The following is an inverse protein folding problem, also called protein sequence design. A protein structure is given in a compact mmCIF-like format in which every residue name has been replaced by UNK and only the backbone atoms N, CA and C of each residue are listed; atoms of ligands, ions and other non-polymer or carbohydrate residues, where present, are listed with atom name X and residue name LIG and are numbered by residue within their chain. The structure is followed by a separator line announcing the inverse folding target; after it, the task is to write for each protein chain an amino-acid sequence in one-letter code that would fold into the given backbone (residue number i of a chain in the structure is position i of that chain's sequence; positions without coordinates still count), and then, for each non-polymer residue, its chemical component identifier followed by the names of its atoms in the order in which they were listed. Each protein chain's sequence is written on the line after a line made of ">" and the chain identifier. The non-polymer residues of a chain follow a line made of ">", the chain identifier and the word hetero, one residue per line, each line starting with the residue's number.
data_IF_916040496454
#
_entry.id   IF_916040496454
#
_cell.length_a   1.000
_cell.length_b   1.000
_cell.length_c   1.000
_cell.angle_alpha   90.00
_cell.angle_beta   90.00
_cell.angle_gamma   90.00
#
_symmetry.space_group_name_H-M   'P 1'
#
loop_
_entity.id
_entity.type
_entity.pdbx_description
1 polymer ?
#
# COMPACT_ATOMS: atom_id res chain seq x y z
N UNK A 1 -10.24 0.59 10.53
CA UNK A 1 -9.43 -0.06 10.18
C UNK A 1 -9.21 -0.54 8.43
N UNK A 2 -10.06 -1.45 8.06
CA UNK A 2 -10.50 -1.31 6.79
C UNK A 2 -10.35 -0.08 5.53
N UNK A 3 -10.53 0.95 6.04
CA UNK A 3 -10.65 1.85 5.10
C UNK A 3 -9.30 2.71 5.43
N UNK A 4 -8.83 2.47 6.58
CA UNK A 4 -7.51 3.30 6.25
C UNK A 4 -6.30 2.04 5.60
N UNK A 5 -6.48 0.66 5.96
CA UNK A 5 -5.82 -0.13 4.85
C UNK A 5 -5.90 -0.24 2.99
N UNK A 6 -7.38 0.72 2.94
CA UNK A 6 -7.86 0.81 1.58
C UNK A 6 -7.08 2.14 0.76
N UNK A 7 -6.83 3.01 2.14
CA UNK A 7 -6.20 4.18 1.56
C UNK A 7 -4.83 4.28 1.41
N UNK A 8 -4.11 3.08 2.35
CA UNK A 8 -2.49 3.22 1.94
C UNK A 8 -2.35 2.28 0.82
N UNK A 9 -3.07 0.93 0.65
CA UNK A 9 -3.36 0.41 -0.99
C UNK A 9 -3.18 1.65 -2.26
N UNK A 10 -4.70 2.53 -2.09
CA UNK A 10 -4.42 3.47 -3.02
C UNK A 10 -3.58 4.11 -3.17
N UNK A 11 -2.72 4.62 -2.14
CA UNK A 11 -1.47 5.45 -2.15
C UNK A 11 -0.01 4.82 -2.96
N UNK A 12 0.27 3.73 -2.49
CA UNK A 12 0.83 2.67 -2.63
C UNK A 12 1.01 2.53 -4.70
N UNK A 13 -0.66 2.45 -4.69
CA UNK A 13 -1.16 2.28 -6.54
C UNK A 13 -1.01 3.29 -7.37
N UNK A 14 -0.90 4.22 -6.51
CA UNK A 14 -0.93 5.81 -6.74
C UNK A 14 0.45 6.22 -7.36
N UNK A 15 1.06 5.80 -6.26
CA UNK A 15 3.08 5.81 -6.22
C UNK A 15 3.51 5.04 -7.34
N UNK A 16 3.36 3.57 -7.76
CA UNK A 16 3.66 3.17 -8.59
C UNK A 16 2.95 3.52 -10.25
N UNK A 17 1.60 4.27 -10.26
CA UNK A 17 1.08 5.08 -11.51
C UNK A 17 2.42 5.94 -12.05
N UNK A 18 2.98 6.70 -10.90
CA UNK A 18 3.62 7.50 -10.94
C UNK A 18 4.66 7.57 -11.64
N UNK A 19 4.96 6.02 -11.49
CA UNK A 19 6.64 6.02 -12.13
C UNK A 19 6.11 5.61 -13.73
N UNK A 20 5.23 5.33 -13.87
CA UNK A 20 5.20 5.18 -15.31
C UNK A 20 5.50 5.96 -16.63
N UNK A 21 5.85 5.60 -17.73
CA UNK A 21 6.28 6.18 -18.85
C UNK A 21 5.10 7.26 -19.62
N UNK A 22 5.80 8.66 -19.50
CA UNK A 22 4.83 9.82 -20.05
C UNK A 22 4.11 9.02 -21.02
N UNK A 23 4.22 8.20 -21.75
CA UNK A 23 3.39 8.09 -22.92
C UNK A 23 2.42 6.36 -22.92
N UNK A 24 2.56 5.88 -21.52
CA UNK A 24 1.93 4.71 -21.44
C UNK A 24 0.32 4.99 -20.48
N UNK A 25 -0.52 4.51 -20.89
CA UNK A 25 -2.00 4.66 -20.33
C UNK A 25 -1.63 4.49 -18.96
N UNK A 26 -2.53 4.99 -17.84
CA UNK A 26 -2.95 5.03 -16.45
C UNK A 26 -3.83 3.75 -15.83
N UNK A 27 -3.54 2.73 -16.79
CA UNK A 27 -4.25 1.32 -16.42
C UNK A 27 -3.42 0.26 -16.25
N UNK A 28 -3.58 -0.85 -15.30
CA UNK A 28 -2.92 -2.00 -15.19
C UNK A 28 -2.96 -2.75 -16.56
N UNK A 29 -1.77 -3.89 -16.44
CA UNK A 29 -1.59 -4.67 -17.70
C UNK A 29 -2.73 -5.86 -17.60
N UNK A 30 -2.37 -6.29 -18.39
CA UNK A 30 -4.07 -7.36 -18.66
C UNK A 30 -3.42 -8.61 -19.91
N UNK A 31 -3.93 -9.39 -19.72
CA UNK A 31 -3.53 -10.24 -21.22
C UNK A 31 -4.33 -9.74 -22.72
N UNK A 32 -5.23 -8.80 -21.94
CA UNK A 32 -6.43 -7.90 -23.15
C UNK A 32 -5.66 -6.97 -23.63
N UNK A 33 -4.91 -5.68 -22.82
CA UNK A 33 -4.54 -4.51 -23.56
C UNK A 33 -2.87 -4.33 -23.29
N UNK A 34 -2.61 -3.36 -24.09
CA UNK A 34 -1.24 -3.05 -23.98
C UNK A 34 -1.20 -1.27 -24.06
N UNK A 35 -1.29 -1.21 -22.33
CA UNK A 35 -0.61 0.41 -22.04
C UNK A 35 0.36 0.49 -21.99
N UNK A 36 1.24 0.69 -23.03
CA UNK A 36 2.80 0.55 -22.87
C UNK A 36 4.16 0.39 -22.10
N UNK A 37 3.50 0.04 -20.87
CA UNK A 37 4.26 -0.93 -19.87
C UNK A 37 4.16 -2.23 -19.41
N UNK A 38 4.94 -2.91 -18.66
CA UNK A 38 4.55 -4.48 -17.98
C UNK A 38 3.81 -4.44 -16.70
N UNK A 39 3.40 -3.77 -15.96
CA UNK A 39 3.15 -3.58 -14.72
C UNK A 39 1.75 -3.52 -14.70
N UNK A 40 1.28 -5.41 -13.56
CA UNK A 40 0.04 -5.79 -13.60
C UNK A 40 -0.82 -5.74 -12.01
N UNK A 41 -1.94 -5.47 -12.10
CA UNK A 41 -2.30 -5.09 -10.53
C UNK A 41 -1.57 -5.70 -9.40
N UNK A 42 -1.27 -5.16 -8.47
CA UNK A 42 -0.70 -5.97 -7.41
C UNK A 42 -1.91 -6.59 -6.71
N UNK A 43 -3.26 -6.60 -6.60
CA UNK A 43 -4.19 -6.51 -6.08
C UNK A 43 -3.84 -5.94 -4.68
N UNK A 44 -4.53 -6.53 -3.69
CA UNK A 44 -4.49 -5.79 -1.93
C UNK A 44 -3.31 -6.09 -0.66
N UNK A 45 -2.59 -7.28 -1.16
CA UNK A 45 -1.16 -7.24 -0.57
C UNK A 45 -0.51 -5.80 -0.87
N UNK A 46 0.29 -5.16 0.08
CA UNK A 46 1.11 -4.08 0.11
C UNK A 46 2.70 -4.47 -0.19
N UNK A 47 3.26 -5.91 0.12
CA UNK A 47 4.19 -6.26 -0.07
C UNK A 47 4.15 -6.61 -1.64
N UNK A 48 3.32 -7.33 -2.54
CA UNK A 48 3.06 -6.97 -3.82
C UNK A 48 3.01 -5.87 -5.15
N UNK A 49 2.51 -5.01 -4.30
CA UNK A 49 2.85 -3.38 -4.38
C UNK A 49 3.95 -2.86 -3.97
N UNK A 50 4.84 -3.03 -3.64
CA UNK A 50 6.31 -2.71 -3.89
C UNK A 50 6.93 -3.29 -4.23
N UNK A 51 6.77 -4.83 -5.05
CA UNK A 51 7.62 -5.62 -5.69
C UNK A 51 7.47 -4.77 -7.23
N UNK A 52 6.49 -3.86 -7.24
CA UNK A 52 5.94 -2.98 -8.27
C UNK A 52 6.89 -1.88 -8.61
N UNK A 53 7.29 -1.31 -7.74
CA UNK A 53 7.92 -0.28 -7.06
C UNK A 53 9.52 -0.17 -6.80
N UNK A 54 10.13 -0.61 -7.09
CA UNK A 54 11.58 -1.19 -6.83
C UNK A 54 12.34 -0.10 -6.07
N UNK A 55 12.32 1.06 -6.32
CA UNK A 55 12.96 2.54 -5.55
C UNK A 55 12.41 2.60 -4.67
N UNK A 56 10.73 2.46 -3.85
CA UNK A 56 10.29 2.34 -2.66
C UNK A 56 10.22 1.27 -2.15
N UNK A 57 10.14 0.07 -2.38
CA UNK A 57 10.95 -1.13 -1.98
C UNK A 57 12.12 -1.36 -1.16
N UNK A 58 13.54 -0.52 -1.84
CA UNK A 58 15.02 -0.48 -1.20
C UNK A 58 14.70 0.21 0.11
N UNK A 59 14.15 1.58 -0.23
CA UNK A 59 13.72 2.66 0.52
C UNK A 59 13.32 1.89 1.83
N UNK A 60 11.82 0.93 1.98
CA UNK A 60 11.31 0.74 2.79
C UNK A 60 12.07 -0.22 3.61
N UNK A 61 12.71 -1.37 2.56
CA UNK A 61 13.31 -2.58 3.42
C UNK A 61 14.77 -1.80 4.47
N UNK A 62 15.20 -0.28 4.35
CA UNK A 62 16.29 0.11 5.11
C UNK A 62 15.78 0.80 6.10
N UNK A 63 14.10 0.75 6.62
CA UNK A 63 13.69 1.28 7.59
C UNK A 63 12.56 0.11 8.24
N UNK A 64 13.23 -0.82 9.07
CA UNK A 64 12.42 -1.90 9.12
C UNK A 64 11.09 -1.56 10.44
N UNK A 65 11.19 -0.38 11.05
CA UNK A 65 9.95 0.35 11.38
C UNK A 65 8.69 0.68 10.52
N UNK A 66 9.05 0.88 9.15
CA UNK A 66 8.00 0.84 8.23
C UNK A 66 7.31 -0.68 7.85
N UNK A 67 8.41 -1.24 7.71
CA UNK A 67 7.89 -2.75 7.43
C UNK A 67 6.83 -3.00 8.82
N UNK A 68 7.23 -2.85 9.81
CA UNK A 68 6.44 -3.00 11.10
C UNK A 68 5.35 -2.20 10.42
N UNK A 69 4.70 -1.46 10.41
CA UNK A 69 3.54 0.09 10.08
C UNK A 69 2.71 -1.17 8.93
N UNK A 70 3.35 -1.59 7.66
CA UNK A 70 3.08 -1.57 6.51
C UNK A 70 2.34 -3.12 7.13
N UNK A 71 2.98 -4.05 8.31
CA UNK A 71 2.12 -5.29 8.40
C UNK A 71 1.07 -4.94 9.55
N UNK A 72 1.19 -3.90 10.30
CA UNK A 72 0.28 -3.89 11.49
C UNK A 72 -0.94 -3.28 11.09
N UNK A 73 -0.78 -2.70 9.47
CA UNK A 73 -2.10 -1.83 9.02
C UNK A 73 -3.02 -2.46 7.89
N UNK A 74 -1.89 -3.47 7.25
CA UNK A 74 -2.25 -4.68 6.46
C UNK A 74 -3.23 -5.73 7.08
N UNK A 75 -2.95 -6.12 7.99
CA UNK A 75 -3.07 -7.12 9.08
C UNK A 75 -3.54 -6.68 10.96
N UNK A 76 -4.49 -5.80 10.65
CA UNK A 76 -4.59 -5.61 12.18
C UNK A 76 -5.22 -6.07 13.85
N UNK A 77 -5.83 -7.24 12.77
CA UNK A 77 -6.35 -8.73 13.41
C UNK A 77 -6.76 -9.81 12.49
N UNK A 78 -6.70 -9.44 11.14
CA UNK A 78 -6.96 -9.65 10.11
C UNK A 78 -6.72 -9.14 8.39
N UNK A 79 -7.09 -9.57 7.63
CA UNK A 79 -6.33 -8.90 6.33
C UNK A 79 -7.36 -7.25 6.64
N UNK A 80 -6.68 -6.67 5.93
CA UNK A 80 -7.87 -5.37 5.91
C UNK A 80 -8.78 -5.51 5.03
N UNK A 81 -8.89 -5.76 4.14
CA UNK A 81 -10.30 -6.67 2.80
C UNK A 81 -10.69 -7.19 3.83
N UNK A 82 -10.78 -8.21 4.51
CA UNK A 82 -11.44 -9.32 4.84
C UNK A 82 -11.87 -8.91 6.42
N UNK A 83 -11.81 -7.80 6.60
CA UNK A 83 -12.56 -6.98 7.60
C UNK A 83 -13.92 -6.52 7.44
N UNK A 84 -14.28 -6.54 6.19
CA UNK A 84 -15.34 -6.00 5.81
C UNK A 84 -16.48 -7.31 5.86
N UNK A 85 -15.91 -8.17 6.36
CA UNK A 85 -17.25 -9.60 6.35
C UNK A 85 -17.04 -10.06 7.81
N UNK A 86 -16.58 -9.94 8.90
CA UNK A 86 -16.44 -9.70 10.22
C UNK A 86 -16.67 -8.68 11.14
N UNK A 87 -17.77 -8.52 11.05
CA UNK A 87 -18.43 -7.51 12.48
C UNK A 87 -17.40 -7.59 13.72
N UNK A 88 -16.09 -8.14 13.91
CA UNK A 88 -15.29 -8.07 15.15
C UNK A 88 -15.10 -6.13 15.48
N UNK A 89 -15.27 -5.82 16.00
CA UNK A 89 -14.62 -4.40 16.49
C UNK A 89 -13.34 -4.95 17.38
N UNK A 90 -12.36 -3.73 17.05
CA UNK A 90 -11.13 -3.95 17.61
C UNK A 90 -11.32 -3.47 19.06
N UNK A 91 -10.36 -3.69 19.98
CA UNK A 91 -10.24 -3.14 21.16
C UNK A 91 -9.74 -2.04 20.91
N UNK A 92 -9.83 -0.89 22.47
CA UNK A 92 -8.97 0.59 21.78
C UNK A 92 -7.56 0.29 21.78
N UNK A 93 -6.54 -0.50 22.91
CA UNK A 93 -5.69 -0.53 22.83
C UNK A 93 -5.09 -1.13 21.41
N UNK A 94 -5.60 -1.85 20.63
CA UNK A 94 -5.68 -2.84 19.30
C UNK A 94 -5.62 -1.76 18.28
N UNK A 95 -6.57 -0.63 18.62
CA UNK A 95 -6.82 0.99 17.85
C UNK A 95 -6.21 1.75 17.88
N UNK A 96 -5.83 1.94 18.84
CA UNK A 96 -4.51 3.03 19.40
C UNK A 96 -3.41 2.93 18.45
N UNK A 97 -2.64 0.98 18.65
CA UNK A 97 -1.57 1.19 18.09
C UNK A 97 -1.52 1.15 16.71
N UNK A 98 -2.63 0.56 15.68
CA UNK A 98 -3.34 0.61 14.00
C UNK A 98 -3.16 1.85 13.99
N UNK A 99 -3.79 3.25 15.04
CA UNK A 99 -3.61 4.57 14.30
C UNK A 99 -3.11 4.72 14.35
N UNK A 100 -1.89 4.56 15.37
CA UNK A 100 -0.14 5.61 15.22
C UNK A 100 0.39 5.26 14.20
N UNK A 101 0.57 3.71 13.64
CA UNK A 101 1.07 3.05 12.53
C UNK A 101 0.47 3.88 11.28
N UNK A 102 -0.61 3.59 11.13
CA UNK A 102 -1.41 4.13 9.90
C UNK A 102 -1.03 5.30 9.81
N UNK A 103 -0.95 6.56 11.30
CA UNK A 103 -0.72 7.83 11.02
C UNK A 103 0.96 8.07 10.15
N UNK A 104 1.75 7.04 10.79
CA UNK A 104 3.59 7.55 10.71
C UNK A 104 3.69 6.90 9.72
N UNK A 105 2.70 5.63 9.15
CA UNK A 105 3.08 4.72 7.85
C UNK A 105 2.66 6.16 6.50
N UNK A 106 1.26 6.65 6.25
CA UNK A 106 1.28 7.54 5.56
C UNK A 106 1.33 8.79 5.48
N UNK A 107 2.30 9.51 6.48
CA UNK A 107 3.10 10.70 6.94
C UNK A 107 4.38 10.10 6.16
N UNK A 108 5.00 8.99 5.98
CA UNK A 108 6.02 8.41 5.54
C UNK A 108 6.10 8.42 3.83
N UNK A 109 4.99 7.81 3.24
CA UNK A 109 4.93 7.62 2.18
C UNK A 109 4.42 8.70 1.59
N UNK A 110 3.60 9.97 1.91
CA UNK A 110 3.34 10.78 1.04
C UNK A 110 5.08 11.83 1.06
N UNK A 111 5.52 11.95 2.06
CA UNK A 111 7.27 12.05 2.05
C UNK A 111 8.19 11.57 0.88
N UNK A 112 7.95 10.20 0.73
CA UNK A 112 8.49 9.57 -0.38
C UNK A 112 7.71 10.24 -2.19
N UNK A 113 6.52 10.26 -1.95
CA UNK A 113 6.21 10.39 -3.01
C UNK A 113 6.49 11.97 -3.47
N UNK A 114 7.12 12.91 -2.94
CA UNK A 114 7.27 13.80 -3.03
C UNK A 114 9.21 14.27 -3.30
N UNK A 115 9.66 12.72 -3.18
CA UNK A 115 10.79 12.81 -3.12
C UNK A 115 11.43 11.26 -4.64
N UNK A 116 10.40 10.72 -5.34
CA UNK A 116 10.40 9.78 -6.04
C UNK A 116 10.84 10.44 -7.80
#
# INVERSE_FOLDING_TARGET
>A
MHFGGVAIECLLKAMIFATLPKNASQEWKTDLNNPGHTITNPGHNFSEALKRHNRLRSRVEKFPEVMKWLDEIQNPNQHFIDMRYCGSEPDDTSYKRWLKAYKRLSQWLHKQATQL
#
